data_IF_915368828509
#
_entry.id   IF_915368828509
#
_cell.length_a   1.000
_cell.length_b   1.000
_cell.length_c   1.000
_cell.angle_alpha   90.00
_cell.angle_beta   90.00
_cell.angle_gamma   90.00
#
_symmetry.space_group_name_H-M   'P 1'
#
loop_
_entity.id
_entity.type
_entity.pdbx_description
1 polymer ?
#
# COMPACT_ATOMS: atom_id res chain seq x y z
N UNK A 1 -41.47 5.67 4.92
CA UNK A 1 -40.28 4.59 4.93
C UNK A 1 -38.94 5.57 4.21
N UNK A 2 -38.78 6.71 4.65
CA UNK A 2 -37.32 7.30 3.78
C UNK A 2 -35.81 6.98 4.57
N UNK A 3 -36.16 6.64 6.14
CA UNK A 3 -35.18 6.47 7.05
C UNK A 3 -34.25 5.25 6.82
N UNK A 4 -34.51 4.46 5.73
CA UNK A 4 -33.70 2.95 5.92
C UNK A 4 -33.31 3.73 4.87
N UNK A 5 -33.20 4.62 3.67
CA UNK A 5 -32.48 4.73 2.71
C UNK A 5 -31.31 5.62 2.98
N UNK A 6 -31.59 6.43 4.59
CA UNK A 6 -30.43 7.30 4.48
C UNK A 6 -29.21 6.41 5.54
N UNK A 7 -29.90 5.33 6.01
CA UNK A 7 -28.73 4.34 6.53
C UNK A 7 -27.77 3.73 5.62
N UNK A 8 -28.39 3.22 4.43
CA UNK A 8 -27.55 2.41 3.20
C UNK A 8 -26.60 3.55 2.62
N UNK A 9 -27.23 4.35 2.19
CA UNK A 9 -25.82 5.83 2.03
C UNK A 9 -25.09 6.05 2.47
N UNK A 10 -25.62 5.98 4.29
CA UNK A 10 -23.94 6.14 4.86
C UNK A 10 -23.24 5.12 5.12
N UNK A 11 -23.78 3.52 4.88
CA UNK A 11 -23.00 2.38 4.85
C UNK A 11 -21.80 2.40 3.73
N UNK A 12 -22.86 3.10 2.58
CA UNK A 12 -21.33 2.91 1.52
C UNK A 12 -20.68 3.47 1.24
N UNK A 13 -21.10 4.99 1.69
CA UNK A 13 -19.85 6.19 1.96
C UNK A 13 -18.78 5.48 3.32
N UNK A 14 -18.90 4.42 3.73
CA UNK A 14 -18.23 3.92 4.82
C UNK A 14 -16.91 2.68 4.08
N UNK A 15 -17.82 1.92 3.26
CA UNK A 15 -17.33 1.46 2.18
C UNK A 15 -16.33 1.89 1.00
N UNK A 16 -16.32 3.39 1.08
CA UNK A 16 -16.37 3.77 -0.29
C UNK A 16 -15.03 4.65 0.06
N UNK A 17 -14.46 5.55 1.20
CA UNK A 17 -13.47 6.18 1.50
C UNK A 17 -12.13 4.92 2.02
N UNK A 18 -11.76 4.59 1.36
CA UNK A 18 -10.78 3.46 1.94
C UNK A 18 -9.51 4.83 1.89
N UNK A 19 -9.05 4.82 3.21
CA UNK A 19 -7.66 6.06 3.01
C UNK A 19 -6.48 5.52 2.31
N UNK A 20 -5.91 6.88 1.51
CA UNK A 20 -4.86 6.85 0.77
C UNK A 20 -3.79 6.84 1.58
N UNK A 21 -2.92 5.77 1.50
CA UNK A 21 -1.81 6.18 2.37
C UNK A 21 -0.57 6.43 1.48
N UNK A 22 0.04 7.04 2.15
CA UNK A 22 1.49 7.32 0.95
C UNK A 22 3.05 6.19 1.18
N UNK A 23 3.75 6.45 0.00
CA UNK A 23 4.63 5.55 0.24
C UNK A 23 5.14 5.40 1.68
N UNK A 24 5.48 6.97 2.23
CA UNK A 24 6.40 6.88 3.55
C UNK A 24 5.71 6.39 4.44
N UNK A 25 4.39 6.26 4.60
CA UNK A 25 3.55 5.69 5.89
C UNK A 25 3.61 4.44 5.62
N UNK A 26 3.22 3.75 4.18
CA UNK A 26 4.26 2.37 4.17
C UNK A 26 5.67 2.17 4.55
N UNK A 27 6.06 2.90 4.75
CA UNK A 27 7.97 2.65 4.75
C UNK A 27 7.91 2.67 6.61
N UNK A 28 6.88 3.40 7.30
CA UNK A 28 7.32 3.75 8.63
C UNK A 28 6.52 2.55 9.61
N UNK A 29 5.40 2.17 9.10
CA UNK A 29 4.55 0.93 9.70
C UNK A 29 4.74 -0.23 9.00
N UNK A 30 5.65 -1.40 9.30
CA UNK A 30 5.52 -2.63 8.74
C UNK A 30 4.83 -3.39 8.79
N UNK A 31 3.63 -3.13 9.99
CA UNK A 31 2.32 -4.00 9.84
C UNK A 31 1.24 -3.86 9.05
N UNK A 32 1.17 -1.91 8.54
CA UNK A 32 0.67 -1.67 7.45
C UNK A 32 0.78 -2.03 6.16
N UNK A 33 2.55 -2.43 5.82
CA UNK A 33 2.57 -2.73 4.40
C UNK A 33 2.36 -4.18 4.66
N UNK A 34 2.78 -4.96 5.70
CA UNK A 34 1.76 -6.23 5.55
C UNK A 34 0.55 -6.59 4.81
N UNK A 35 0.11 -5.86 5.96
CA UNK A 35 -1.41 -6.18 5.54
C UNK A 35 -2.00 -5.88 4.14
N UNK A 36 -1.27 -4.21 3.54
CA UNK A 36 -1.88 -4.08 2.25
C UNK A 36 -0.96 -4.82 1.19
N UNK A 37 0.18 -5.45 1.73
CA UNK A 37 1.17 -6.00 0.34
C UNK A 37 0.04 -7.54 0.42
N UNK A 38 -0.49 -8.50 1.88
CA UNK A 38 -2.08 -9.47 1.70
C UNK A 38 -2.36 -9.39 0.73
N UNK A 39 -3.33 -8.35 1.09
CA UNK A 39 -4.28 -7.16 0.84
C UNK A 39 -4.38 -7.63 -1.28
N UNK A 40 -3.39 -6.97 -1.85
CA UNK A 40 -3.69 -6.47 -3.04
C UNK A 40 -3.07 -7.76 -3.41
N UNK A 41 -2.16 -8.79 -3.10
CA UNK A 41 -1.86 -10.28 -3.95
C UNK A 41 -3.12 -10.94 -3.36
N UNK A 42 -4.06 -11.15 -2.55
CA UNK A 42 -5.55 -11.69 -2.65
C UNK A 42 -6.56 -11.65 -2.85
N UNK A 43 -6.43 -9.83 -3.70
CA UNK A 43 -7.46 -9.28 -4.01
C UNK A 43 -7.61 -9.15 -6.18
N UNK A 44 -9.09 -8.95 -6.16
CA UNK A 44 -9.07 -8.65 -7.87
C UNK A 44 -8.72 -7.95 -8.08
N UNK A 45 -8.85 -7.38 -9.48
CA UNK A 45 -8.10 -6.50 -10.03
C UNK A 45 -8.49 -5.07 -10.10
N UNK A 46 -9.70 -4.21 -9.45
CA UNK A 46 -9.76 -3.70 -9.04
C UNK A 46 -9.12 -3.10 -7.83
N UNK A 47 -9.00 -3.53 -6.69
CA UNK A 47 -8.12 -3.18 -5.10
C UNK A 47 -6.34 -3.09 -6.06
N UNK A 48 -5.85 -4.42 -6.84
CA UNK A 48 -4.80 -4.21 -7.43
C UNK A 48 -4.43 -2.49 -8.20
N UNK A 49 -4.85 -2.64 -8.85
CA UNK A 49 -5.03 -1.09 -9.58
C UNK A 49 -5.13 0.47 -8.44
N UNK A 50 -5.07 -0.03 -7.12
CA UNK A 50 -5.68 0.93 -6.05
C UNK A 50 -4.23 1.91 -6.17
N UNK A 51 -4.39 2.81 -5.73
CA UNK A 51 -2.93 3.77 -5.43
C UNK A 51 -2.31 3.54 -4.09
N UNK A 52 -2.53 2.52 -3.19
CA UNK A 52 -2.04 2.03 -2.30
C UNK A 52 -1.42 0.60 -2.38
N UNK A 53 -1.87 0.18 -3.65
CA UNK A 53 -1.36 -1.56 -4.16
C UNK A 53 -0.32 -0.70 -4.62
N UNK A 54 -0.02 0.53 -5.25
CA UNK A 54 1.02 1.34 -6.48
C UNK A 54 2.38 1.42 -5.00
N UNK A 55 1.77 2.35 -3.76
CA UNK A 55 2.44 2.97 -2.67
C UNK A 55 3.06 1.62 -2.34
N UNK A 56 2.30 0.62 -1.89
CA UNK A 56 2.89 -0.89 -0.91
C UNK A 56 4.49 -1.28 -1.43
N UNK A 57 3.91 -1.26 -2.68
CA UNK A 57 4.75 -1.96 -3.71
C UNK A 57 6.26 -1.09 -4.23
N UNK A 58 5.65 0.34 -4.04
CA UNK A 58 6.91 1.09 -4.34
C UNK A 58 7.71 1.79 -3.15
N UNK A 59 7.17 1.56 -1.65
CA UNK A 59 7.77 0.99 -0.60
C UNK A 59 8.68 0.23 -0.11
N UNK A 60 8.40 -0.95 -0.73
CA UNK A 60 8.87 -2.57 -0.31
C UNK A 60 10.39 -2.17 -1.47
N UNK A 61 10.46 -2.04 -2.46
CA UNK A 61 10.92 -1.91 -3.42
C UNK A 61 12.46 -0.90 -2.88
N UNK A 62 11.93 0.71 -2.42
CA UNK A 62 12.70 1.39 -1.69
C UNK A 62 13.03 0.96 -0.56
N UNK A 63 12.85 0.25 0.37
CA UNK A 63 13.69 -0.46 1.77
C UNK A 63 14.22 -1.71 1.15
N UNK A 64 13.96 -2.19 0.10
CA UNK A 64 15.41 -3.70 -0.61
C UNK A 64 16.07 -2.75 -1.02
N UNK A 65 16.25 -1.51 -1.62
CA UNK A 65 17.16 -1.46 -2.52
C UNK A 65 17.91 -0.24 -1.50
N UNK A 66 17.52 0.23 -0.62
CA UNK A 66 17.73 1.44 0.69
C UNK A 66 18.92 0.35 1.30
N UNK A 67 18.21 -0.91 1.73
CA UNK A 67 19.34 -1.94 2.42
C UNK A 67 20.85 -2.46 1.73
N UNK A 68 20.78 -2.18 0.49
CA UNK A 68 21.72 -2.42 -0.35
C UNK A 68 22.77 -1.61 -0.40
N UNK A 69 22.53 -0.09 0.51
CA UNK A 69 24.73 0.13 0.46
C UNK A 69 25.13 -0.54 1.68
N UNK A 70 25.86 -1.29 1.70
CA UNK A 70 26.84 -1.84 2.08
C UNK A 70 27.97 -1.04 0.95
N UNK A 71 28.10 0.43 0.87
CA UNK A 71 29.33 0.83 0.06
C UNK A 71 30.53 -0.10 0.57
N UNK A 72 31.10 -1.05 -0.12
CA UNK A 72 32.03 -1.49 -0.67
C UNK A 72 32.88 -1.19 -2.32
N UNK A 73 33.29 -0.03 -2.25
CA UNK A 73 34.04 -0.19 -3.31
C UNK A 73 34.82 -1.28 -3.59
N UNK A 74 34.63 -2.12 -4.73
CA UNK A 74 35.83 -2.84 -5.18
C UNK A 74 35.51 -2.58 -6.64
N UNK A 75 37.03 -2.01 -6.25
CA UNK A 75 37.70 -1.27 -7.87
C UNK A 75 37.10 -2.16 -9.39
N UNK A 76 37.64 -1.48 -10.21
CA UNK A 76 37.88 -1.76 -11.35
C UNK A 76 38.35 -2.77 -11.33
N UNK A 77 38.00 -4.06 -12.38
CA UNK A 77 39.31 -4.69 -12.81
C UNK A 77 38.23 -6.26 -12.86
N UNK A 78 37.60 -6.11 -14.71
CA UNK A 78 38.55 -6.69 -15.61
C UNK A 78 38.43 -6.27 -17.02
#
# INVERSE_FOLDING_TARGET
MRKFILLCMALLLVAGCEKNYSVEDFKKDAKLREEWGKKCFLSGPAVQESTNCQNVLKADNELFFSKETPSTDRGHGF
#
